data_IF_930287958497
#
_entry.id   IF_930287958497
#
_cell.length_a   1.000
_cell.length_b   1.000
_cell.length_c   1.000
_cell.angle_alpha   90.00
_cell.angle_beta   90.00
_cell.angle_gamma   90.00
#
_symmetry.space_group_name_H-M   'P 1'
#
loop_
_entity.id
_entity.type
_entity.pdbx_description
1 polymer ?
#
# COMPACT_ATOMS: atom_id res chain seq x y z
N UNK A 1 34.40 -9.61 -18.20
CA UNK A 1 32.98 -9.59 -18.73
C UNK A 1 31.66 -9.24 -17.72
N UNK A 2 31.58 -8.40 -17.12
CA UNK A 2 30.83 -8.63 -16.19
C UNK A 2 29.18 -9.19 -16.85
N UNK A 3 28.60 -10.01 -16.04
CA UNK A 3 26.86 -10.50 -16.39
C UNK A 3 26.15 -9.16 -15.65
N UNK A 4 25.75 -8.91 -16.79
CA UNK A 4 24.40 -7.97 -17.36
C UNK A 4 23.30 -9.03 -15.61
N UNK A 5 23.52 -8.24 -14.47
CA UNK A 5 22.73 -8.67 -13.78
C UNK A 5 21.34 -8.44 -13.96
N UNK A 6 20.51 -8.72 -14.84
CA UNK A 6 18.75 -9.35 -15.24
C UNK A 6 18.28 -8.36 -14.23
N UNK A 7 17.71 -6.77 -13.91
CA UNK A 7 17.19 -6.78 -12.82
C UNK A 7 15.91 -7.48 -12.28
N UNK A 8 16.05 -8.39 -11.27
CA UNK A 8 15.26 -9.51 -10.99
C UNK A 8 14.00 -8.89 -10.40
N UNK A 9 12.86 -8.58 -10.96
CA UNK A 9 11.43 -8.04 -10.65
C UNK A 9 11.58 -8.03 -9.01
N UNK A 10 11.54 -7.35 -7.85
CA UNK A 10 11.57 -7.43 -6.78
C UNK A 10 9.81 -7.94 -6.62
N UNK A 11 9.42 -8.67 -5.63
CA UNK A 11 8.43 -8.95 -5.70
C UNK A 11 7.27 -7.87 -4.61
N UNK A 12 6.37 -7.53 -5.05
CA UNK A 12 5.84 -6.42 -4.15
C UNK A 12 5.39 -6.64 -2.60
N UNK A 13 6.11 -5.81 -1.83
CA UNK A 13 5.81 -5.91 0.07
C UNK A 13 4.07 -5.70 -0.25
N UNK A 14 3.42 -6.95 1.22
CA UNK A 14 2.13 -6.38 1.31
C UNK A 14 2.18 -5.69 2.83
N UNK A 15 1.36 -4.55 3.15
CA UNK A 15 1.99 -3.28 4.10
C UNK A 15 0.26 -3.06 4.52
N UNK A 16 0.02 -2.95 5.64
CA UNK A 16 -0.90 -2.25 6.28
C UNK A 16 -0.66 -0.66 6.34
N UNK A 17 -1.79 0.22 6.11
CA UNK A 17 -1.54 1.76 6.02
C UNK A 17 -0.91 2.39 6.90
N UNK A 18 -1.26 1.76 8.30
CA UNK A 18 -0.68 2.12 9.62
C UNK A 18 1.23 2.19 9.39
N UNK A 19 1.77 0.90 9.07
CA UNK A 19 3.11 1.08 9.25
C UNK A 19 3.98 1.30 8.08
N UNK A 20 2.53 1.84 6.30
CA UNK A 20 3.31 2.11 5.27
C UNK A 20 3.38 4.09 5.77
N UNK A 21 2.48 4.58 6.08
CA UNK A 21 2.66 5.45 6.65
C UNK A 21 3.71 6.39 7.32
N UNK A 22 4.29 5.38 8.06
CA UNK A 22 4.95 6.00 9.11
C UNK A 22 6.58 5.86 8.35
N UNK A 23 6.16 5.01 7.28
CA UNK A 23 7.75 4.79 6.70
C UNK A 23 8.32 5.97 6.09
N UNK A 24 8.77 7.19 6.71
CA UNK A 24 9.52 8.04 6.20
C UNK A 24 10.80 8.52 5.67
N UNK A 25 11.17 7.06 5.66
CA UNK A 25 12.76 7.02 5.12
C UNK A 25 12.99 6.26 3.97
N UNK A 26 13.84 6.71 2.81
CA UNK A 26 14.01 5.97 1.97
C UNK A 26 15.52 5.91 1.58
N UNK A 27 15.88 4.86 1.11
CA UNK A 27 17.44 4.39 0.88
C UNK A 27 17.90 3.83 -0.45
N UNK A 28 18.91 3.89 -0.40
CA UNK A 28 19.89 3.30 -1.65
C UNK A 28 20.92 2.45 -1.15
N UNK A 29 20.88 0.67 -1.61
CA UNK A 29 21.76 0.31 -1.00
C UNK A 29 23.25 -0.16 -1.47
N UNK A 30 23.30 0.81 -2.85
CA UNK A 30 25.08 1.22 -3.25
C UNK A 30 24.72 2.40 -3.90
N UNK A 31 26.14 2.97 -4.13
CA UNK A 31 26.04 4.48 -4.73
C UNK A 31 26.12 4.54 -6.45
N UNK A 32 25.59 3.02 -6.87
CA UNK A 32 25.07 3.27 -7.76
C UNK A 32 24.05 4.50 -8.39
N UNK A 33 24.05 5.24 -9.20
CA UNK A 33 22.82 6.10 -9.82
C UNK A 33 21.91 5.35 -10.28
N UNK A 34 22.04 4.53 -10.89
CA UNK A 34 20.67 3.20 -11.02
C UNK A 34 20.30 2.41 -9.92
N UNK A 35 20.54 2.27 -8.52
CA UNK A 35 20.81 1.59 -7.81
C UNK A 35 19.07 1.85 -7.37
N UNK A 36 18.04 1.26 -7.18
CA UNK A 36 16.67 1.43 -6.47
C UNK A 36 16.99 1.61 -5.29
N UNK A 37 15.60 2.72 -5.27
CA UNK A 37 15.50 3.25 -4.03
C UNK A 37 14.47 2.10 -3.34
N UNK A 38 14.54 2.34 -2.03
CA UNK A 38 14.04 1.60 -0.99
C UNK A 38 13.10 2.07 -0.38
N UNK A 39 11.86 2.12 0.42
CA UNK A 39 11.18 2.73 1.35
C UNK A 39 11.93 1.51 2.38
N UNK A 40 12.06 2.09 3.68
CA UNK A 40 12.45 1.23 4.89
C UNK A 40 10.82 1.26 5.89
N UNK A 41 10.26 0.17 5.95
CA UNK A 41 9.06 0.09 7.16
C UNK A 41 9.64 -0.15 8.44
N UNK A 42 9.25 0.58 9.47
CA UNK A 42 8.98 0.45 11.14
C UNK A 42 9.25 -0.63 11.50
N UNK A 43 8.47 -1.83 10.74
CA UNK A 43 8.61 -2.64 11.06
C UNK A 43 9.85 -3.82 10.50
N UNK A 44 10.53 -3.44 9.79
CA UNK A 44 12.10 -3.87 9.57
C UNK A 44 12.06 -4.52 7.91
N UNK A 45 11.81 -4.20 7.38
CA UNK A 45 12.30 -4.77 5.93
C UNK A 45 11.88 -3.63 4.91
N UNK A 46 12.80 -3.38 3.94
CA UNK A 46 12.97 -3.04 2.75
C UNK A 46 11.69 -2.95 1.43
N UNK A 47 11.19 -2.18 0.96
CA UNK A 47 10.08 -2.16 -0.31
C UNK A 47 10.53 -1.70 -1.62
N UNK A 48 10.89 -1.89 -2.38
CA UNK A 48 10.45 -1.16 -4.16
C UNK A 48 9.38 -1.21 -4.49
N UNK A 49 8.49 -2.07 -4.30
CA UNK A 49 6.96 -1.52 -4.23
C UNK A 49 6.25 -2.27 -3.77
N UNK A 50 5.30 -2.09 -3.15
CA UNK A 50 3.91 -2.21 -2.34
C UNK A 50 2.70 -2.73 -3.22
N UNK A 51 2.04 -3.84 -2.53
CA UNK A 51 0.97 -4.58 -3.15
C UNK A 51 -0.48 -4.18 -2.01
N UNK A 52 -1.23 -3.60 -2.02
CA UNK A 52 -2.12 -2.90 -0.92
C UNK A 52 -3.11 -2.78 -1.22
N UNK A 53 -4.51 -3.69 -0.56
CA UNK A 53 -6.05 -3.40 -1.37
C UNK A 53 -6.90 -2.54 -0.18
N UNK A 54 -7.53 -2.18 -0.42
CA UNK A 54 -8.79 -1.13 0.47
C UNK A 54 -9.71 -0.64 -0.47
N UNK A 55 -10.78 0.29 0.24
CA UNK A 55 -11.68 1.09 -0.57
C UNK A 55 -11.12 2.27 -0.68
N UNK A 56 -11.46 2.08 -2.64
CA UNK A 56 -11.00 3.43 -2.40
C UNK A 56 -12.25 4.33 -2.35
N UNK A 57 -12.06 5.32 -1.84
CA UNK A 57 -13.20 6.34 -0.80
C UNK A 57 -13.39 7.64 -1.60
N UNK A 58 -12.40 8.19 -2.06
CA UNK A 58 -12.55 9.12 -2.95
C UNK A 58 -11.45 9.32 -4.08
N UNK A 59 -11.66 10.20 -5.51
CA UNK A 59 -11.01 10.19 -6.47
C UNK A 59 -11.65 11.50 -6.93
N UNK A 60 -9.77 12.43 -7.26
CA UNK A 60 -10.42 13.68 -7.77
C UNK A 60 -8.99 14.42 -8.82
N UNK A 61 -8.97 14.79 -9.46
CA UNK A 61 -7.90 15.38 -10.23
C UNK A 61 -7.82 17.29 -9.72
N UNK A 62 -6.39 16.69 -8.83
CA UNK A 62 -5.27 17.76 -8.60
C UNK A 62 -4.47 18.52 -9.40
N UNK A 63 -4.40 18.11 -10.85
CA UNK A 63 -3.70 18.84 -11.26
C UNK A 63 -3.84 19.76 -11.84
N UNK A 64 -3.53 21.22 -12.30
CA UNK A 64 -3.48 22.21 -12.62
C UNK A 64 -3.30 22.24 -14.34
N UNK A 65 -2.22 22.66 -14.65
CA UNK A 65 -2.30 22.27 -16.35
C UNK A 65 -2.00 21.27 -16.91
N UNK A 66 -2.35 19.81 -16.10
CA UNK A 66 -1.61 19.01 -16.63
C UNK A 66 -2.51 17.39 -15.95
N UNK A 67 -3.10 16.76 -16.20
CA UNK A 67 -3.91 15.52 -15.33
C UNK A 67 -2.71 15.30 -14.47
N UNK A 68 -3.39 15.17 -13.41
CA UNK A 68 -3.35 14.52 -12.12
C UNK A 68 -4.26 14.37 -11.40
N UNK A 69 -3.92 12.52 -11.09
CA UNK A 69 -5.45 11.78 -10.16
C UNK A 69 -4.88 11.60 -8.93
N UNK A 70 -5.69 11.88 -7.79
CA UNK A 70 -5.24 11.23 -6.34
C UNK A 70 -6.59 10.69 -5.82
N UNK A 71 -6.01 9.63 -5.44
CA UNK A 71 -6.95 8.35 -5.18
C UNK A 71 -6.65 8.04 -3.26
N UNK A 72 -7.70 7.94 -2.70
CA UNK A 72 -8.02 7.73 -1.34
C UNK A 72 -8.72 6.35 -1.10
N UNK A 73 -7.50 5.62 -0.39
CA UNK A 73 -7.87 3.91 -0.77
C UNK A 73 -8.01 3.82 1.17
N UNK A 74 -8.78 3.12 1.90
CA UNK A 74 -8.84 2.90 3.11
C UNK A 74 -8.67 1.42 3.54
N UNK A 75 -7.93 1.20 4.29
CA UNK A 75 -7.35 -0.30 5.14
C UNK A 75 -8.10 -0.28 6.35
N UNK A 76 -8.33 -1.55 6.99
CA UNK A 76 -8.52 -1.05 8.58
C UNK A 76 -7.78 -0.58 9.58
N UNK A 77 -6.42 -0.21 8.86
CA UNK A 77 -5.32 0.13 9.65
C UNK A 77 -4.77 1.97 9.49
N UNK A 78 -5.83 2.41 8.46
CA UNK A 78 -5.70 3.37 7.69
C UNK A 78 -5.91 3.86 6.30
N UNK A 79 -5.17 4.95 6.31
CA UNK A 79 -5.65 5.21 4.51
C UNK A 79 -4.00 5.59 3.69
N UNK A 80 -4.10 4.56 2.38
CA UNK A 80 -3.58 4.81 1.33
C UNK A 80 -3.45 6.19 0.53
N UNK A 81 -2.71 6.94 0.27
CA UNK A 81 -2.49 8.00 -0.76
C UNK A 81 -2.24 7.69 -2.20
N UNK A 82 -2.82 7.38 -3.16
CA UNK A 82 -2.28 6.93 -4.40
C UNK A 82 -2.28 8.27 -5.33
N UNK A 83 -1.24 8.49 -6.07
CA UNK A 83 -1.20 9.83 -7.27
C UNK A 83 -0.53 9.18 -8.69
N UNK A 84 -1.63 9.64 -9.66
CA UNK A 84 -1.69 9.05 -11.24
C UNK A 84 -1.05 10.24 -12.03
N UNK A 85 -0.24 10.60 -12.69
CA UNK A 85 0.16 11.10 -13.37
C UNK A 85 0.01 11.78 -15.13
N UNK A 86 0.34 12.25 -16.04
CA UNK A 86 0.50 12.17 -17.18
C UNK A 86 1.61 10.78 -17.55
N UNK A 87 2.96 10.77 -16.45
CA UNK A 87 3.38 9.45 -16.65
C UNK A 87 3.19 7.88 -16.32
N UNK A 88 2.07 7.99 -15.83
CA UNK A 88 0.81 6.79 -15.70
C UNK A 88 -0.19 6.76 -15.78
N UNK A 89 -0.74 6.61 -17.39
CA UNK A 89 -1.64 6.98 -18.20
C UNK A 89 -2.32 6.23 -18.02
N UNK A 90 -2.40 4.89 -17.59
CA UNK A 90 -3.09 3.64 -17.34
C UNK A 90 -3.59 3.97 -15.87
N UNK A 91 -3.07 3.80 -14.81
CA UNK A 91 -3.64 4.31 -13.79
C UNK A 91 -4.45 5.33 -13.21
N UNK A 92 -3.65 6.42 -13.85
CA UNK A 92 -5.03 8.00 -14.20
C UNK A 92 -6.28 8.07 -14.84
N UNK A 93 -6.21 7.33 -16.20
CA UNK A 93 -7.35 6.71 -15.95
C UNK A 93 -8.12 5.48 -15.67
N UNK A 94 -7.59 5.05 -14.81
CA UNK A 94 -8.50 3.88 -14.05
C UNK A 94 -9.18 4.99 -13.12
N UNK A 95 -8.33 5.77 -12.14
CA UNK A 95 -8.64 6.63 -11.07
C UNK A 95 -10.08 7.65 -11.70
N UNK A 96 -9.56 8.14 -13.12
CA UNK A 96 -11.02 8.51 -13.50
C UNK A 96 -12.24 8.02 -13.59
N UNK A 97 -12.20 6.68 -14.24
CA UNK A 97 -13.30 6.22 -14.68
C UNK A 97 -13.80 5.21 -13.46
N UNK A 98 -13.16 4.96 -12.18
CA UNK A 98 -13.56 4.33 -10.88
C UNK A 98 -14.66 5.47 -10.52
N UNK A 99 -15.78 4.72 -9.80
CA UNK A 99 -17.12 5.27 -8.79
C UNK A 99 -16.51 4.96 -7.63
N UNK A 100 -16.26 5.58 -6.55
CA UNK A 100 -16.07 5.24 -4.95
C UNK A 100 -17.40 5.08 -4.52
N UNK A 101 -17.83 4.24 -3.62
CA UNK A 101 -17.07 3.28 -2.80
C UNK A 101 -16.39 2.36 -3.79
N UNK A 102 -15.09 1.85 -4.06
CA UNK A 102 -14.82 0.14 -4.77
C UNK A 102 -14.06 -0.31 -4.10
N UNK A 103 -13.62 -1.65 -3.78
CA UNK A 103 -12.57 -2.26 -3.75
C UNK A 103 -11.73 -2.27 -4.67
N UNK A 104 -9.67 -1.58 -4.36
CA UNK A 104 -9.22 -1.77 -5.09
C UNK A 104 -8.10 -2.69 -4.77
N UNK A 105 -7.20 -3.23 -5.75
CA UNK A 105 -6.45 -3.43 -5.34
C UNK A 105 -4.59 -2.50 -6.35
N UNK A 106 -3.83 -1.86 -5.62
CA UNK A 106 -3.04 -1.31 -5.94
C UNK A 106 -1.86 -2.19 -6.11
N UNK A 107 -0.62 -2.10 -6.83
CA UNK A 107 0.95 -2.49 -7.10
C UNK A 107 1.48 -0.80 -7.24
N UNK A 108 2.36 -0.52 -6.90
CA UNK A 108 2.81 0.93 -7.02
C UNK A 108 4.60 0.81 -6.42
N UNK A 109 5.37 1.92 -6.49
CA UNK A 109 6.28 2.30 -6.19
C UNK A 109 5.86 3.12 -4.64
N UNK A 110 6.02 2.89 -4.21
CA UNK A 110 6.37 3.93 -2.78
C UNK A 110 7.20 5.41 -2.92
N UNK A 111 7.07 6.32 -2.34
CA UNK A 111 7.39 8.05 -2.49
C UNK A 111 7.19 8.80 -1.48
N UNK A 112 8.32 9.17 -0.98
CA UNK A 112 8.01 10.17 0.18
C UNK A 112 8.21 11.19 -0.61
N UNK A 113 7.39 11.94 0.40
CA UNK A 113 7.53 13.65 -0.14
C UNK A 113 7.31 14.43 1.58
N UNK A 114 8.16 15.95 1.27
CA UNK A 114 7.71 17.19 2.74
C UNK A 114 6.62 17.74 2.25
N UNK A 115 5.22 18.00 3.30
CA UNK A 115 4.42 18.79 3.30
C UNK A 115 5.07 20.07 3.78
N UNK A 116 4.20 21.05 3.56
CA UNK A 116 4.32 22.97 3.75
C UNK A 116 4.96 22.56 4.98
N UNK A 117 4.33 21.85 6.24
CA UNK A 117 4.36 22.20 7.37
C UNK A 117 5.76 21.18 8.05
N UNK A 118 6.44 20.73 7.43
CA UNK A 118 8.00 20.06 7.41
C UNK A 118 7.73 18.58 7.51
N UNK A 119 6.70 17.76 7.55
CA UNK A 119 6.12 16.53 7.85
C UNK A 119 6.25 16.09 6.58
N UNK A 120 6.91 14.60 6.54
CA UNK A 120 7.32 13.36 5.62
C UNK A 120 5.72 12.66 5.25
N UNK A 121 5.59 13.19 4.39
CA UNK A 121 4.44 11.66 4.20
C UNK A 121 4.72 11.04 2.82
N UNK A 122 3.81 9.57 3.03
CA UNK A 122 4.35 8.63 1.94
C UNK A 122 3.09 8.45 1.03
N UNK A 123 3.45 8.41 -0.39
CA UNK A 123 2.22 8.21 -1.42
C UNK A 123 2.46 6.59 -1.95
N UNK A 124 1.92 6.12 -2.57
CA UNK A 124 1.95 5.05 -3.91
C UNK A 124 1.64 5.87 -5.23
N UNK A 125 2.97 5.66 -5.79
CA UNK A 125 2.46 5.94 -7.47
C UNK A 125 1.99 4.86 -7.90
N UNK A 126 0.87 3.99 -8.57
CA UNK A 126 0.65 3.10 -9.05
C UNK A 126 1.29 2.87 -9.97
N UNK A 127 1.51 1.56 -10.66
CA UNK A 127 1.49 0.68 -11.64
C UNK A 127 0.73 -0.05 -12.34
N UNK A 128 -0.34 -0.18 -11.00
CA UNK A 128 -1.45 -0.61 -11.58
C UNK A 128 -2.85 -0.37 -10.87
N UNK A 129 -4.23 -0.70 -10.73
CA UNK A 129 -5.04 -0.10 -9.81
C UNK A 129 -6.21 -1.28 -10.53
N UNK A 130 -6.67 -1.90 -9.82
CA UNK A 130 -7.77 -2.80 -10.51
C UNK A 130 -8.83 -2.84 -9.58
N UNK A 131 -10.37 -3.27 -9.79
CA UNK A 131 -11.51 -3.03 -9.11
C UNK A 131 -11.29 -5.19 -8.26
N UNK A 132 -11.31 -5.43 -7.56
CA UNK A 132 -11.56 -6.35 -6.77
C UNK A 132 -12.78 -6.61 -5.84
N UNK A 133 -13.33 -7.83 -5.79
CA UNK A 133 -14.20 -8.13 -4.62
C UNK A 133 -13.27 -8.33 -3.05
N UNK A 134 -14.87 -8.56 -2.42
CA UNK A 134 -15.08 -8.56 -0.92
C UNK A 134 -13.98 -9.94 -0.50
N UNK A 135 -14.22 -11.19 -0.74
CA UNK A 135 -13.38 -12.00 -0.80
C UNK A 135 -11.92 -11.76 -0.92
N UNK A 136 -11.33 -11.03 -2.41
CA UNK A 136 -10.20 -11.15 -2.26
C UNK A 136 -9.38 -9.90 -1.64
N UNK A 137 -10.23 -8.70 -0.70
CA UNK A 137 -10.17 -8.09 0.17
C UNK A 137 -9.33 -8.79 1.30
N UNK A 138 -10.48 -9.57 1.92
CA UNK A 138 -10.42 -9.80 3.27
C UNK A 138 -9.26 -11.35 3.15
N UNK A 139 -8.90 -11.98 1.73
CA UNK A 139 -8.28 -12.45 1.71
C UNK A 139 -6.50 -12.00 1.82
N UNK A 140 -6.66 -10.57 1.20
CA UNK A 140 -5.52 -9.94 1.14
C UNK A 140 -5.36 -9.29 2.72
N UNK A 141 -6.35 -8.63 3.72
CA UNK A 141 -5.73 -8.32 4.81
C UNK A 141 -5.65 -9.52 5.66
N UNK A 142 -5.54 -11.13 5.74
CA UNK A 142 -5.08 -12.44 6.88
C UNK A 142 -3.98 -12.60 5.73
N UNK A 143 -3.77 -12.41 4.70
CA UNK A 143 -2.23 -12.71 4.22
C UNK A 143 -1.11 -11.41 4.58
N UNK A 144 -1.70 -9.90 4.41
CA UNK A 144 -1.31 -9.17 4.89
C UNK A 144 -0.43 -9.19 6.39
N UNK A 145 -1.64 -9.90 7.40
CA UNK A 145 -1.39 -9.84 9.07
C UNK A 145 -0.22 -10.35 9.17
N UNK A 146 -0.50 -11.94 8.60
CA UNK A 146 0.26 -13.11 8.58
C UNK A 146 2.30 -12.57 8.61
N UNK A 147 1.79 -12.03 7.57
CA UNK A 147 3.63 -11.45 6.58
C UNK A 147 4.02 -10.14 7.58
N UNK A 148 3.44 -9.15 7.96
CA UNK A 148 3.64 -8.25 9.13
C UNK A 148 3.96 -8.76 10.44
N UNK A 149 3.13 -10.18 10.88
CA UNK A 149 3.36 -10.49 12.29
C UNK A 149 5.05 -11.17 12.06
N UNK A 150 4.92 -12.06 11.04
CA UNK A 150 6.55 -12.70 10.71
C UNK A 150 7.34 -12.06 10.47
N UNK A 151 7.40 -10.80 9.92
CA UNK A 151 8.18 -9.58 9.81
C UNK A 151 8.69 -8.75 11.51
N UNK A 152 7.33 -8.40 11.72
CA UNK A 152 7.91 -8.42 13.72
C UNK A 152 8.42 -9.57 14.63
N UNK A 153 8.12 -10.72 13.99
CA UNK A 153 8.83 -12.03 14.81
C UNK A 153 10.56 -11.97 14.41
N UNK A 154 10.36 -11.41 13.21
CA UNK A 154 11.83 -11.60 12.94
C UNK A 154 13.06 -10.04 13.05
N UNK A 155 11.78 -9.35 14.14
CA UNK A 155 12.47 -8.03 14.11
C UNK A 155 14.15 -7.92 14.86
N UNK A 156 14.06 -8.60 16.11
CA UNK A 156 14.89 -9.00 17.23
C UNK A 156 16.38 -9.88 16.33
N UNK A 157 16.13 -10.29 15.17
CA UNK A 157 17.03 -11.23 14.62
C UNK A 157 18.53 -10.54 14.75
N UNK A 158 19.44 -11.21 15.12
CA UNK A 158 21.02 -10.37 14.76
C UNK A 158 21.43 -10.46 13.24
N UNK A 159 20.47 -10.94 12.72
CA UNK A 159 20.44 -10.92 11.04
C UNK A 159 19.56 -9.86 10.37
N UNK A 160 19.08 -9.21 11.13
CA UNK A 160 18.19 -8.25 10.15
C UNK A 160 18.81 -6.81 10.48
N UNK A 161 19.64 -6.68 9.12
CA UNK A 161 19.79 -5.13 9.04
C UNK A 161 19.03 -4.18 9.17
N UNK A 162 17.89 -4.68 8.22
CA UNK A 162 16.75 -3.68 8.34
C UNK A 162 15.88 -3.50 9.74
N UNK A 163 15.97 -4.21 10.12
CA UNK A 163 15.34 -3.98 11.83
C UNK A 163 15.71 -2.83 12.58
N UNK A 164 17.27 -3.41 12.02
CA UNK A 164 18.49 -2.56 13.02
C UNK A 164 18.16 -1.04 12.19
N UNK A 165 18.21 -0.90 10.73
CA UNK A 165 18.08 0.29 10.36
C UNK A 165 16.82 0.87 10.81
N UNK A 166 15.49 0.42 10.86
CA UNK A 166 14.57 0.95 11.41
C UNK A 166 14.13 1.38 12.71
N UNK A 167 14.97 0.41 13.79
CA UNK A 167 15.17 0.94 14.86
C UNK A 167 15.96 2.17 15.15
N UNK A 168 17.08 1.92 13.95
CA UNK A 168 17.79 3.92 14.59
C UNK A 168 16.99 4.60 13.70
N UNK A 169 16.42 4.83 12.32
CA UNK A 169 15.86 5.69 12.17
C UNK A 169 14.27 6.25 12.66
N UNK A 170 13.71 5.05 13.28
CA UNK A 170 12.56 5.80 13.78
C UNK A 170 12.08 5.70 15.46
N UNK A 171 12.87 5.04 15.77
CA UNK A 171 12.34 5.24 17.45
C UNK A 171 11.42 4.57 17.91
N UNK A 172 10.88 4.01 17.14
CA UNK A 172 9.21 3.52 17.39
C UNK A 172 8.98 1.67 17.78
N UNK A 173 8.19 2.07 18.51
CA UNK A 173 8.06 0.10 19.13
C UNK A 173 7.25 -0.55 17.96
N UNK A 174 7.27 -1.99 17.51
CA UNK A 174 6.54 -2.45 16.71
C UNK A 174 5.51 -3.11 17.49
N UNK A 175 5.22 -2.98 18.61
CA UNK A 175 3.98 -3.35 19.45
C UNK A 175 2.57 -2.82 18.69
N UNK A 176 2.61 -1.17 18.33
CA UNK A 176 1.79 -0.59 17.72
C UNK A 176 1.03 -1.22 16.18
N UNK A 177 1.77 -1.89 15.60
CA UNK A 177 1.91 -2.51 14.42
C UNK A 177 1.31 -4.20 14.46
N UNK A 178 1.76 -4.62 16.03
CA UNK A 178 1.04 -5.88 16.16
C UNK A 178 -0.33 -5.57 16.83
N UNK A 179 -0.60 -4.52 17.59
CA UNK A 179 -1.90 -4.11 17.98
C UNK A 179 -3.18 -3.31 16.97
N UNK A 180 -2.28 -2.89 15.72
CA UNK A 180 -3.42 -2.52 14.43
C UNK A 180 -3.39 -4.29 13.61
N UNK A 181 -2.44 -4.64 13.44
CA UNK A 181 -2.71 -6.03 12.43
C UNK A 181 -3.75 -6.95 13.48
N UNK A 182 -3.52 -7.20 14.59
CA UNK A 182 -4.68 -7.73 15.21
C UNK A 182 -6.54 -7.48 14.68
N UNK A 183 -6.21 -5.92 15.44
CA UNK A 183 -7.22 -5.26 15.21
C UNK A 183 -8.12 -5.48 13.24
N UNK A 184 -7.44 -5.58 12.70
CA UNK A 184 -7.65 -5.47 11.43
C UNK A 184 -8.19 -7.06 10.79
N UNK A 185 -7.39 -7.79 11.70
CA UNK A 185 -7.94 -9.25 11.44
C UNK A 185 -9.50 -9.63 11.88
N UNK A 186 -9.23 -8.48 12.96
CA UNK A 186 -10.44 -8.92 14.08
C UNK A 186 -11.96 -7.81 13.11
N UNK A 187 -11.69 -7.48 12.47
CA UNK A 187 -12.59 -6.05 11.92
C UNK A 187 -12.54 -6.79 10.83
N UNK A 188 -12.19 -8.26 10.35
CA UNK A 188 -13.07 -8.57 9.16
C UNK A 188 -14.28 -9.69 9.82
N UNK A 189 -14.43 -10.13 11.03
CA UNK A 189 -15.36 -11.21 11.45
C UNK A 189 -16.50 -10.26 11.89
N UNK A 190 -16.36 -8.53 12.18
CA UNK A 190 -17.04 -7.57 12.29
C UNK A 190 -17.98 -7.62 11.10
N UNK A 191 -17.31 -7.34 9.78
CA UNK A 191 -17.62 -7.07 8.63
C UNK A 191 -18.12 -7.84 7.88
N UNK A 192 -18.47 -9.04 8.01
CA UNK A 192 -19.26 -9.87 7.24
C UNK A 192 -20.37 -9.71 6.58
N UNK A 193 -21.30 -9.15 7.11
CA UNK A 193 -22.40 -8.66 6.88
C UNK A 193 -22.81 -7.21 6.12
N UNK A 194 -21.36 -6.52 5.83
CA UNK A 194 -22.20 -4.90 5.31
C UNK A 194 -21.82 -4.62 3.52
N UNK A 195 -21.42 -5.36 2.75
CA UNK A 195 -21.26 -5.50 1.52
C UNK A 195 -21.47 -6.50 0.50
N UNK A 196 -22.13 -7.76 1.14
CA UNK A 196 -22.78 -8.73 0.75
C UNK A 196 -24.07 -8.90 0.32
N UNK A 197 -24.61 -7.76 0.88
CA UNK A 197 -26.39 -7.56 0.30
C UNK A 197 -26.65 -6.85 -0.74
N UNK A 198 -25.89 -6.22 -1.84
CA UNK A 198 -25.74 -5.58 -2.63
C UNK A 198 -26.17 -6.61 -4.26
N UNK A 199 -27.12 -7.72 -4.50
CA UNK A 199 -27.75 -7.87 -5.89
C UNK A 199 -27.46 -9.44 -5.80
N UNK A 200 -29.00 -9.84 -6.71
CA UNK A 200 -29.69 -9.64 -7.64
C UNK A 200 -31.24 -9.70 -7.32
N UNK A 201 -32.02 -8.48 -7.38
CA UNK A 201 -33.43 -9.27 -7.54
C UNK A 201 -33.69 -9.37 -8.91
N UNK A 202 -34.47 -10.20 -8.87
CA UNK A 202 -34.40 -10.87 -10.66
C UNK A 202 -35.65 -10.49 -11.36
N UNK A 203 -35.74 -10.23 -12.77
CA UNK A 203 -36.72 -10.59 -13.83
C UNK A 203 -37.89 -10.15 -13.14
N UNK A 204 -39.01 -9.36 -13.73
CA UNK A 204 -40.24 -9.06 -13.79
C UNK A 204 -40.74 -9.25 -15.73
N UNK A 205 -40.77 -10.00 -16.29
CA UNK A 205 -41.44 -10.05 -17.41
C UNK A 205 -42.83 -9.26 -17.23
N UNK A 206 -43.16 -8.03 -17.64
CA UNK A 206 -44.46 -7.53 -18.61
C UNK A 206 -43.74 -6.32 -19.42
N UNK A 207 -44.35 -6.13 -20.58
CA UNK A 207 -45.61 -6.36 -21.83
C UNK A 207 -44.96 -6.87 -22.67
#
# INVERSE_FOLDING_TARGET
MSADDIPTREVAKRAFAAEFNDAAFSFKESDDDRAPVYLLFPTGAKANRVFVIGTLTETEDVGEDNEYWRGRIVDPTGTFFVYAGQYQPEAAQELRELDPPAYVAVSGKPRTFETDDGTTNVSVRPESITVVDAATRDRWVVETAERTLDRIAAFGDEGNEYARMANDEYEMSVDQYIESTVSAVESLDESGDELNTASPEGTTQNL
#
